data_IF_964115694334
#
_entry.id   IF_964115694334
#
_cell.length_a   1.000
_cell.length_b   1.000
_cell.length_c   1.000
_cell.angle_alpha   90.00
_cell.angle_beta   90.00
_cell.angle_gamma   90.00
#
_symmetry.space_group_name_H-M   'P 1'
#
loop_
_entity.id
_entity.type
_entity.pdbx_description
1 polymer ?
#
# COMPACT_ATOMS: atom_id res chain seq x y z
N UNK A 1 27.77 -34.18 29.49
CA UNK A 1 27.29 -32.09 29.91
C UNK A 1 26.66 -31.90 28.17
N UNK A 2 27.66 -32.11 27.10
CA UNK A 2 26.69 -31.42 26.14
C UNK A 2 25.59 -32.15 25.14
N UNK A 3 25.59 -33.69 25.66
CA UNK A 3 24.11 -34.00 25.42
C UNK A 3 23.14 -33.75 25.91
N UNK A 4 22.84 -32.97 27.80
CA UNK A 4 21.85 -33.02 28.19
C UNK A 4 21.61 -31.50 28.37
N UNK A 5 22.39 -30.76 28.02
CA UNK A 5 22.15 -29.06 27.50
C UNK A 5 21.64 -29.29 26.20
N UNK A 6 21.93 -29.94 25.46
CA UNK A 6 20.53 -29.84 24.34
C UNK A 6 19.41 -30.40 24.34
N UNK A 7 19.82 -31.01 24.85
CA UNK A 7 17.75 -31.71 25.58
C UNK A 7 17.18 -30.95 26.44
N UNK A 8 18.03 -30.28 27.63
CA UNK A 8 17.23 -29.11 28.01
C UNK A 8 16.82 -28.23 26.95
N UNK A 9 17.11 -27.71 26.13
CA UNK A 9 17.32 -26.68 24.78
C UNK A 9 15.98 -26.80 24.25
N UNK A 10 16.30 -28.27 23.55
CA UNK A 10 14.95 -28.74 22.87
C UNK A 10 13.52 -29.06 23.92
N UNK A 11 13.27 -29.55 25.09
CA UNK A 11 12.80 -28.67 26.01
C UNK A 11 11.79 -27.57 26.47
N UNK A 12 13.20 -27.14 26.48
CA UNK A 12 12.32 -25.46 26.97
C UNK A 12 12.00 -24.67 25.48
N UNK A 13 12.63 -24.98 24.00
CA UNK A 13 12.11 -24.86 23.06
C UNK A 13 10.62 -25.30 22.52
N UNK A 14 10.74 -26.46 23.04
CA UNK A 14 8.90 -27.41 22.61
C UNK A 14 8.04 -26.68 23.33
N UNK A 15 8.52 -25.82 25.29
CA UNK A 15 7.72 -25.36 25.79
C UNK A 15 7.26 -24.46 25.72
N UNK A 16 8.42 -23.80 25.43
CA UNK A 16 8.27 -21.80 24.88
C UNK A 16 7.46 -21.95 23.47
N UNK A 17 8.12 -22.83 22.81
CA UNK A 17 7.17 -22.65 21.22
C UNK A 17 6.16 -23.29 21.57
N UNK A 18 5.49 -24.30 22.36
CA UNK A 18 3.91 -24.65 22.68
C UNK A 18 3.42 -23.94 23.09
N UNK A 19 3.89 -23.61 24.34
CA UNK A 19 3.44 -22.07 24.99
C UNK A 19 3.01 -20.58 24.28
N UNK A 20 3.07 -20.15 23.23
CA UNK A 20 3.18 -19.49 22.31
C UNK A 20 2.12 -19.34 21.41
N UNK A 21 1.62 -20.91 21.34
CA UNK A 21 0.65 -21.32 20.70
C UNK A 21 -0.65 -21.71 21.46
N UNK A 22 -0.50 -22.22 22.45
CA UNK A 22 -1.05 -23.08 23.52
C UNK A 22 -2.84 -22.05 23.68
N UNK A 23 -2.71 -20.42 23.68
CA UNK A 23 -3.70 -19.56 23.39
C UNK A 23 -4.20 -20.17 22.21
N UNK A 24 -3.61 -19.87 21.44
CA UNK A 24 -4.47 -19.93 20.13
C UNK A 24 -5.19 -21.39 19.66
N UNK A 25 -4.38 -22.13 20.15
CA UNK A 25 -5.05 -23.67 20.24
C UNK A 25 -6.33 -23.89 21.00
N UNK A 26 -6.40 -23.44 22.12
CA UNK A 26 -6.89 -23.41 23.01
C UNK A 26 -8.35 -22.57 22.40
N UNK A 27 -8.66 -21.23 21.98
CA UNK A 27 -9.33 -20.47 21.41
C UNK A 27 -9.91 -21.40 19.97
N UNK A 28 -9.52 -21.64 19.07
CA UNK A 28 -10.09 -22.46 18.12
C UNK A 28 -10.39 -23.67 18.32
N UNK A 29 -10.09 -24.40 19.72
CA UNK A 29 -10.88 -25.58 19.89
C UNK A 29 -12.24 -25.02 20.85
N UNK A 30 -12.47 -23.78 21.46
CA UNK A 30 -13.50 -23.59 21.83
C UNK A 30 -14.48 -22.95 20.44
N UNK A 31 -13.49 -22.18 19.60
CA UNK A 31 -14.65 -21.88 18.83
C UNK A 31 -15.04 -23.11 18.12
N UNK A 32 -14.58 -24.07 17.84
CA UNK A 32 -14.40 -25.38 16.76
C UNK A 32 -15.77 -26.20 17.25
N UNK A 33 -15.52 -26.09 18.53
CA UNK A 33 -16.65 -26.90 19.61
C UNK A 33 -18.50 -25.94 19.83
N UNK A 34 -18.13 -24.59 19.77
CA UNK A 34 -19.07 -23.66 19.60
C UNK A 34 -19.87 -23.48 18.16
N UNK A 35 -18.76 -23.85 17.08
CA UNK A 35 -19.85 -24.10 15.67
C UNK A 35 -20.05 -25.27 15.47
N UNK A 36 -19.37 -26.09 15.96
CA UNK A 36 -20.20 -27.68 15.86
C UNK A 36 -21.77 -27.61 16.64
N UNK A 37 -21.37 -27.32 17.79
CA UNK A 37 -22.90 -27.49 19.10
C UNK A 37 -24.06 -26.38 18.00
N UNK A 38 -23.38 -25.77 17.39
CA UNK A 38 -24.64 -25.19 16.48
C UNK A 38 -24.97 -25.89 15.20
N UNK A 39 -24.30 -26.13 14.43
CA UNK A 39 -24.64 -27.29 13.09
C UNK A 39 -23.99 -26.63 11.68
N UNK A 40 -23.23 -25.59 12.28
CA UNK A 40 -22.82 -23.99 11.53
C UNK A 40 -21.01 -24.33 11.07
N UNK A 41 -20.72 -25.75 11.55
CA UNK A 41 -18.75 -25.60 11.91
C UNK A 41 -18.41 -25.34 9.99
N UNK A 42 -19.19 -25.15 8.79
CA UNK A 42 -18.68 -25.20 7.45
C UNK A 42 -18.36 -23.22 7.24
N UNK A 43 -18.86 -22.62 8.46
CA UNK A 43 -18.50 -20.82 8.32
C UNK A 43 -17.15 -21.12 8.78
N UNK A 44 -16.60 -21.91 10.42
CA UNK A 44 -15.29 -21.68 10.67
C UNK A 44 -14.43 -22.14 9.80
N UNK A 45 -15.02 -23.33 8.75
CA UNK A 45 -13.82 -23.43 7.84
C UNK A 45 -13.24 -22.62 6.83
N UNK A 46 -14.67 -21.97 6.05
CA UNK A 46 -14.87 -21.08 5.03
C UNK A 46 -13.92 -19.81 5.88
N UNK A 47 -13.70 -19.18 6.95
CA UNK A 47 -12.82 -18.56 7.35
C UNK A 47 -11.65 -19.04 7.57
N UNK A 48 -11.06 -20.07 7.98
CA UNK A 48 -9.86 -20.45 7.84
C UNK A 48 -8.84 -20.91 6.76
N UNK A 49 -9.86 -20.96 5.63
CA UNK A 49 -9.22 -21.08 4.42
C UNK A 49 -9.39 -19.89 3.49
N UNK A 50 -10.05 -18.79 3.84
CA UNK A 50 -9.86 -17.61 3.55
C UNK A 50 -8.88 -16.75 4.20
N UNK A 51 -8.79 -16.95 5.53
CA UNK A 51 -7.31 -16.30 5.77
C UNK A 51 -6.42 -16.84 5.71
N UNK A 52 -6.21 -18.35 5.21
CA UNK A 52 -4.54 -19.10 4.64
C UNK A 52 -4.33 -18.64 3.67
N UNK A 53 -5.86 -19.25 2.89
CA UNK A 53 -5.32 -18.84 1.35
C UNK A 53 -5.60 -17.62 1.00
N UNK A 54 -5.71 -16.38 1.16
CA UNK A 54 -5.88 -14.68 0.86
C UNK A 54 -4.36 -14.50 1.35
N UNK A 55 -3.87 -14.64 2.56
CA UNK A 55 -2.74 -14.46 3.45
C UNK A 55 -1.75 -15.10 2.30
N UNK A 56 -1.59 -16.29 2.43
CA UNK A 56 -0.98 -17.10 1.75
C UNK A 56 -0.57 -16.16 -0.26
N UNK A 57 -1.51 -16.22 -0.95
CA UNK A 57 -1.87 -15.93 -1.87
C UNK A 57 -0.82 -14.49 -1.98
N UNK A 58 -1.01 -13.51 -1.41
CA UNK A 58 -0.88 -12.39 -1.46
C UNK A 58 0.55 -12.57 -0.72
N UNK A 59 1.20 -12.68 0.20
CA UNK A 59 2.08 -13.77 0.44
C UNK A 59 3.12 -13.80 -0.53
N UNK A 60 2.63 -15.11 -1.40
CA UNK A 60 3.64 -15.71 -2.75
C UNK A 60 3.53 -14.71 -3.78
N UNK A 61 2.58 -13.62 -4.10
CA UNK A 61 2.49 -12.63 -4.95
C UNK A 61 3.57 -11.64 -5.09
N UNK A 62 3.91 -11.39 -3.63
CA UNK A 62 4.58 -10.04 -2.97
C UNK A 62 5.49 -10.71 -3.03
N UNK A 63 5.82 -11.75 -2.87
CA UNK A 63 7.31 -12.24 -2.99
C UNK A 63 8.13 -12.47 -4.30
N UNK A 64 7.04 -13.12 -5.29
CA UNK A 64 7.39 -13.17 -6.62
C UNK A 64 7.62 -11.53 -7.25
N UNK A 65 6.88 -10.88 -6.91
CA UNK A 65 7.29 -9.37 -7.80
C UNK A 65 8.57 -8.74 -7.00
N UNK A 66 8.58 -8.46 -5.54
CA UNK A 66 9.81 -8.23 -4.92
C UNK A 66 11.44 -8.88 -5.28
N UNK A 67 11.60 -9.82 -4.91
CA UNK A 67 12.15 -10.55 -5.73
C UNK A 67 12.43 -11.24 -6.64
N UNK A 68 11.39 -10.85 -7.57
CA UNK A 68 11.61 -11.43 -8.65
C UNK A 68 12.38 -10.44 -10.13
N UNK A 69 11.53 -9.27 -9.19
CA UNK A 69 12.38 -7.37 -10.19
C UNK A 69 14.09 -7.40 -9.01
N UNK A 70 14.17 -7.52 -8.46
CA UNK A 70 15.44 -7.50 -7.66
C UNK A 70 16.34 -8.14 -7.60
N UNK A 71 15.96 -9.54 -8.23
CA UNK A 71 17.13 -11.10 -8.90
C UNK A 71 17.41 -10.24 -10.19
N UNK A 72 16.42 -9.82 -11.20
CA UNK A 72 16.27 -9.48 -11.99
C UNK A 72 17.83 -8.19 -12.39
N UNK A 73 17.14 -7.24 -11.64
CA UNK A 73 18.45 -6.26 -11.20
C UNK A 73 19.95 -6.83 -10.94
N UNK A 74 19.89 -7.43 -9.81
CA UNK A 74 21.04 -7.99 -9.27
C UNK A 74 21.55 -8.45 -10.36
N UNK A 75 20.75 -9.62 -11.34
CA UNK A 75 21.71 -10.30 -12.42
C UNK A 75 22.06 -9.46 -13.18
N UNK A 76 21.62 -8.81 -13.67
CA UNK A 76 21.51 -7.48 -14.87
C UNK A 76 23.37 -6.82 -14.36
N UNK A 77 23.29 -6.39 -13.20
CA UNK A 77 24.52 -6.06 -12.70
C UNK A 77 25.28 -6.67 -11.76
N UNK A 78 25.20 -8.24 -12.79
CA UNK A 78 26.68 -9.27 -11.72
C UNK A 78 28.03 -9.11 -12.72
N UNK A 79 28.20 -8.49 -13.71
CA UNK A 79 29.58 -8.24 -14.43
C UNK A 79 30.15 -7.52 -13.29
N UNK A 80 29.96 -6.91 -12.55
CA UNK A 80 30.32 -5.73 -11.64
C UNK A 80 30.76 -6.13 -10.76
N UNK A 81 32.08 -6.03 -9.59
CA UNK A 81 32.92 -6.24 -8.65
C UNK A 81 31.67 -5.43 -7.31
N UNK A 82 31.38 -6.04 -6.47
CA UNK A 82 31.32 -5.19 -4.81
C UNK A 82 32.13 -4.44 -4.42
N UNK A 83 32.18 -2.89 -4.85
CA UNK A 83 33.60 -2.07 -4.79
C UNK A 83 32.87 -0.79 -3.44
N UNK A 84 33.40 -1.96 -2.01
CA UNK A 84 33.10 -0.84 -0.86
C UNK A 84 35.03 -0.32 -0.63
N UNK A 85 35.28 0.83 -0.57
CA UNK A 85 36.81 1.42 0.13
C UNK A 85 36.90 0.58 0.91
N UNK A 86 38.31 0.23 1.09
CA UNK A 86 38.45 -0.18 2.87
C UNK A 86 38.56 0.83 3.68
N UNK A 87 37.93 2.18 3.50
CA UNK A 87 37.87 2.77 4.73
C UNK A 87 36.13 3.09 5.28
N UNK A 88 35.62 2.67 3.78
CA UNK A 88 33.86 2.06 4.78
C UNK A 88 33.95 0.76 5.15
N UNK A 89 34.36 -0.21 4.93
CA UNK A 89 34.58 -1.58 5.36
C UNK A 89 35.27 -1.15 6.48
N UNK A 90 36.12 -1.02 7.13
CA UNK A 90 36.61 -0.48 8.83
C UNK A 90 35.45 0.66 9.31
N UNK A 91 35.41 1.19 8.82
CA UNK A 91 34.45 2.54 9.22
C UNK A 91 32.72 1.78 9.92
N UNK A 92 32.36 1.10 8.73
CA UNK A 92 31.10 0.21 9.17
C UNK A 92 30.91 -1.14 9.22
N UNK A 93 31.16 -1.56 10.15
CA UNK A 93 30.61 -3.06 9.95
C UNK A 93 29.31 -3.77 9.21
N UNK A 94 28.13 -3.33 9.39
CA UNK A 94 27.14 -3.49 8.82
C UNK A 94 27.12 -3.68 7.27
N UNK A 95 27.71 -2.18 6.90
CA UNK A 95 27.75 -2.54 5.29
C UNK A 95 28.90 -3.34 4.63
N UNK A 96 29.65 -3.66 5.46
CA UNK A 96 30.73 -5.04 4.87
C UNK A 96 29.63 -5.98 4.85
N UNK A 97 29.19 -6.18 5.99
CA UNK A 97 28.34 -7.42 5.72
C UNK A 97 26.99 -7.82 5.05
N UNK A 98 26.74 -6.91 4.56
CA UNK A 98 25.64 -6.36 3.69
C UNK A 98 26.19 -6.81 2.40
N UNK A 99 27.16 -6.21 1.98
CA UNK A 99 27.86 -6.60 0.68
C UNK A 99 28.12 -7.76 0.81
N UNK A 100 29.02 -8.30 1.46
CA UNK A 100 29.60 -10.00 1.44
C UNK A 100 28.68 -10.83 1.34
N UNK A 101 27.07 -10.49 2.01
CA UNK A 101 26.00 -11.42 2.21
C UNK A 101 24.74 -10.88 1.13
N UNK A 102 25.05 -9.89 -0.52
CA UNK A 102 23.89 -9.06 -1.05
C UNK A 102 22.85 -9.90 -1.27
N UNK A 103 23.53 -11.00 -2.06
CA UNK A 103 22.07 -12.46 -2.86
C UNK A 103 21.55 -12.83 -1.73
N UNK A 104 21.68 -13.19 -0.33
CA UNK A 104 20.74 -13.64 0.64
C UNK A 104 20.32 -12.61 1.52
N UNK A 105 20.89 -11.35 1.16
CA UNK A 105 19.52 -10.24 1.86
C UNK A 105 18.50 -10.16 0.50
N UNK A 106 19.24 -9.85 -0.76
CA UNK A 106 17.88 -10.18 -1.89
C UNK A 106 16.68 -11.30 -1.80
N UNK A 107 17.57 -12.43 -0.98
CA UNK A 107 16.27 -13.29 -0.85
C UNK A 107 15.56 -13.25 0.29
N UNK A 108 16.15 -13.54 1.67
CA UNK A 108 16.07 -13.29 3.01
C UNK A 108 14.97 -12.19 3.21
N UNK A 109 15.24 -10.80 3.01
CA UNK A 109 14.27 -9.95 3.13
C UNK A 109 13.36 -9.67 2.59
N UNK A 110 12.82 -9.86 1.16
CA UNK A 110 11.52 -10.06 0.97
C UNK A 110 10.95 -11.16 1.11
N UNK A 111 11.38 -12.19 0.95
CA UNK A 111 10.81 -13.40 1.86
C UNK A 111 10.72 -13.38 3.12
N UNK A 112 11.10 -13.24 3.94
CA UNK A 112 10.80 -12.32 5.61
C UNK A 112 9.33 -11.13 5.55
N UNK A 113 9.65 -9.84 4.78
CA UNK A 113 8.36 -9.12 4.71
C UNK A 113 7.31 -9.83 3.48
N UNK A 114 7.33 -10.48 2.65
CA UNK A 114 6.35 -11.53 2.38
C UNK A 114 5.45 -12.13 2.96
N UNK A 115 6.17 -12.80 3.89
CA UNK A 115 5.55 -13.65 4.90
C UNK A 115 4.75 -12.50 5.99
N UNK A 116 5.44 -11.74 6.42
CA UNK A 116 4.77 -10.72 7.63
C UNK A 116 3.13 -9.62 6.63
N UNK A 117 3.41 -9.82 5.23
CA UNK A 117 2.33 -8.89 4.35
C UNK A 117 1.49 -9.97 3.99
N UNK A 118 1.80 -11.34 4.59
CA UNK A 118 1.02 -12.09 3.87
C UNK A 118 -0.09 -12.77 5.03
N UNK A 119 0.56 -12.23 6.82
CA UNK A 119 0.00 -12.63 8.00
C UNK A 119 -0.63 -11.03 8.18
N UNK A 120 -0.92 -10.68 7.57
CA UNK A 120 -1.39 -9.05 8.06
C UNK A 120 -2.54 -9.03 7.01
N UNK A 121 -2.30 -9.84 5.26
CA UNK A 121 -3.67 -9.94 4.67
C UNK A 121 -4.78 -11.19 4.91
N UNK A 122 -4.08 -11.88 5.48
CA UNK A 122 -4.88 -13.00 6.48
C UNK A 122 -6.26 -12.41 7.39
N UNK A 123 -5.40 -11.46 8.00
CA UNK A 123 -6.19 -10.58 8.83
C UNK A 123 -7.31 -9.66 8.23
N UNK A 124 -7.45 -9.72 6.83
CA UNK A 124 -8.56 -9.03 5.88
C UNK A 124 -9.22 -9.76 5.04
N UNK A 125 -9.06 -10.96 5.56
CA UNK A 125 -9.85 -12.19 4.69
C UNK A 125 -11.27 -11.63 4.56
N UNK A 126 -12.16 -10.73 4.86
CA UNK A 126 -13.76 -10.40 5.22
C UNK A 126 -13.55 -9.35 3.78
N UNK A 127 -12.88 -8.79 3.38
CA UNK A 127 -12.60 -7.71 2.57
C UNK A 127 -12.47 -8.76 1.17
N UNK A 128 -12.09 -9.54 0.87
CA UNK A 128 -12.25 -10.54 -0.02
C UNK A 128 -13.36 -11.54 -0.43
N UNK A 129 -13.88 -11.44 0.84
CA UNK A 129 -15.23 -12.72 0.86
C UNK A 129 -16.09 -11.78 0.31
N UNK A 130 -16.23 -10.60 1.08
CA UNK A 130 -17.21 -9.38 0.25
C UNK A 130 -17.09 -9.08 -0.78
N UNK A 131 -16.06 -8.80 -1.63
CA UNK A 131 -15.67 -8.70 -2.95
C UNK A 131 -16.50 -10.23 -4.06
N UNK A 132 -16.32 -11.07 -3.26
CA UNK A 132 -16.64 -12.64 -4.09
C UNK A 132 -18.24 -12.83 -3.76
N UNK A 133 -18.08 -12.25 -2.62
CA UNK A 133 -20.41 -12.16 -2.96
C UNK A 133 -20.97 -10.91 -2.30
N UNK A 134 -19.97 -9.83 -3.81
CA UNK A 134 -20.69 -8.88 -3.76
C UNK A 134 -21.88 -8.81 -4.22
N UNK A 135 -23.27 -8.49 -3.51
CA UNK A 135 -24.27 -8.17 -4.37
C UNK A 135 -24.79 -6.72 -4.51
N UNK A 136 -25.23 -6.39 -5.61
CA UNK A 136 -26.35 -4.91 -5.78
C UNK A 136 -27.00 -4.53 -4.86
N UNK A 137 -26.89 -3.32 -4.49
CA UNK A 137 -27.49 -2.98 -3.16
C UNK A 137 -29.06 -2.36 -3.90
N UNK A 138 -29.17 -1.73 -5.12
CA UNK A 138 -30.14 -1.28 -6.07
C UNK A 138 -30.31 0.16 -5.67
N UNK A 139 -29.84 0.69 -5.62
CA UNK A 139 -29.64 2.28 -5.09
C UNK A 139 -28.23 2.81 -5.20
N UNK A 140 -28.07 4.30 -6.33
CA UNK A 140 -27.81 4.89 -6.32
C UNK A 140 -26.78 5.85 -5.43
N UNK A 141 -25.61 6.22 -5.65
CA UNK A 141 -25.21 7.59 -4.53
C UNK A 141 -25.42 9.10 -5.54
N UNK A 142 -26.06 9.98 -5.23
CA UNK A 142 -26.23 10.77 -5.62
C UNK A 142 -24.97 11.99 -6.06
N UNK A 143 -23.97 11.66 -5.72
CA UNK A 143 -22.40 12.47 -6.45
C UNK A 143 -21.57 11.81 -7.62
N UNK A 144 -21.73 10.67 -7.26
CA UNK A 144 -20.82 9.81 -8.65
C UNK A 144 -21.90 8.85 -9.26
N UNK A 145 -22.35 8.71 -8.94
CA UNK A 145 -23.93 7.79 -9.34
C UNK A 145 -23.27 6.20 -9.75
N UNK A 146 -22.62 5.56 -8.17
CA UNK A 146 -22.47 4.62 -8.27
C UNK A 146 -22.91 3.84 -7.00
N UNK A 147 -23.56 2.04 -7.66
CA UNK A 147 -24.24 1.87 -6.25
C UNK A 147 -24.00 1.74 -4.78
N UNK A 148 -24.64 1.50 -4.06
CA UNK A 148 -23.86 1.59 -2.73
C UNK A 148 -22.90 0.12 -2.00
N UNK A 149 -23.26 -0.48 -2.79
CA UNK A 149 -22.06 -1.78 -3.06
C UNK A 149 -20.96 -1.51 -3.47
N UNK A 150 -20.98 -1.02 -4.26
CA UNK A 150 -19.19 -0.33 -4.61
C UNK A 150 -18.36 -0.07 -3.21
N UNK A 151 -19.17 1.13 -2.52
CA UNK A 151 -18.80 1.49 -1.48
C UNK A 151 -17.91 0.57 -0.30
N UNK A 152 -18.77 -0.60 0.14
CA UNK A 152 -19.01 -1.63 1.10
C UNK A 152 -18.02 -2.50 0.51
N UNK A 153 -18.20 -3.27 -0.33
CA UNK A 153 -17.63 -4.32 -0.98
C UNK A 153 -16.93 -4.63 -2.18
N UNK A 154 -16.52 -3.42 -2.86
CA UNK A 154 -15.23 -2.93 -3.84
C UNK A 154 -14.40 -2.23 -3.81
N UNK A 155 -14.75 -1.16 -2.97
CA UNK A 155 -13.83 0.37 -3.06
C UNK A 155 -12.76 -0.35 -2.09
N UNK A 156 -13.14 -1.32 -1.22
CA UNK A 156 -12.11 -1.65 0.54
C UNK A 156 -11.04 -2.76 -0.21
N UNK A 157 -11.56 -3.62 -1.00
CA UNK A 157 -10.45 -4.24 -1.84
C UNK A 157 -9.62 -3.50 -2.89
N UNK A 158 -9.96 -2.29 -3.29
CA UNK A 158 -8.85 -1.19 -4.27
C UNK A 158 -8.39 -0.54 -3.72
N UNK A 159 -8.96 -0.25 -2.17
CA UNK A 159 -8.11 0.52 -1.36
C UNK A 159 -6.62 -0.33 -0.70
N UNK A 160 -7.31 -1.73 -0.62
CA UNK A 160 -6.06 -2.97 0.18
C UNK A 160 -5.29 -3.24 -0.92
N UNK A 161 -5.52 -3.31 -2.74
CA UNK A 161 -4.65 -3.52 -3.61
C UNK A 161 -3.74 -2.38 -3.51
N UNK A 162 -4.43 -1.16 -3.50
CA UNK A 162 -3.47 0.43 -3.82
C UNK A 162 -2.23 -0.01 -2.58
N UNK A 163 -2.86 -0.15 -1.18
CA UNK A 163 -1.27 -0.58 -0.07
C UNK A 163 -0.64 -1.40 -0.33
N UNK A 164 -0.65 -2.50 -1.07
CA UNK A 164 -0.02 -3.67 -1.26
C UNK A 164 1.10 -3.49 -2.13
N UNK A 165 0.32 -2.48 -3.89
CA UNK A 165 1.40 -2.25 -4.39
C UNK A 165 2.37 -1.00 -3.89
N UNK A 166 2.01 -0.07 -3.20
CA UNK A 166 2.60 1.46 -2.13
C UNK A 166 3.65 0.44 -1.32
N UNK A 167 3.47 -0.80 -1.09
CA UNK A 167 4.11 -1.62 0.25
C UNK A 167 5.25 -2.16 -0.82
N UNK A 168 4.75 -2.97 -2.03
CA UNK A 168 5.75 -3.22 -3.07
C UNK A 168 6.59 -2.59 -3.51
N UNK A 169 6.38 -1.17 -4.18
CA UNK A 169 7.23 -0.50 -4.86
C UNK A 169 7.93 0.39 -3.78
N UNK A 170 8.06 0.29 -2.24
CA UNK A 170 8.64 0.72 -1.36
C UNK A 170 9.50 -0.12 -1.19
N UNK A 171 9.56 -1.03 -1.01
CA UNK A 171 10.84 -2.50 -0.64
C UNK A 171 11.17 -2.99 -1.94
N UNK A 172 10.72 -2.36 -3.29
CA UNK A 172 11.65 -2.85 -4.35
C UNK A 172 12.40 -1.25 -4.42
N UNK A 173 11.84 -0.10 -4.37
CA UNK A 173 12.68 0.87 -4.42
C UNK A 173 13.70 1.23 -3.45
N UNK A 174 14.16 0.16 -2.23
CA UNK A 174 14.36 0.39 -1.47
C UNK A 174 16.02 -0.93 -1.59
N UNK A 175 15.82 -1.63 -2.57
CA UNK A 175 16.53 -2.88 -2.51
C UNK A 175 16.97 -2.49 -4.00
N UNK A 176 16.60 -1.83 -5.13
CA UNK A 176 17.15 -1.42 -5.67
C UNK A 176 18.27 -0.01 -5.78
N UNK A 177 17.84 0.56 -4.64
CA UNK A 177 18.81 1.77 -4.19
C UNK A 177 19.97 0.86 -3.50
N UNK A 178 19.95 0.22 -2.81
CA UNK A 178 20.57 -1.07 -1.98
C UNK A 178 21.88 -1.72 -3.26
N UNK A 179 21.08 -2.36 -4.31
CA UNK A 179 21.56 -3.24 -4.87
C UNK A 179 22.69 -1.72 -5.80
N UNK A 180 22.30 -0.86 -6.18
CA UNK A 180 23.11 0.18 -6.98
C UNK A 180 24.32 1.06 -6.06
N UNK A 181 24.02 1.22 -4.73
CA UNK A 181 24.70 1.59 -4.62
C UNK A 181 26.34 0.55 -3.95
N UNK A 182 25.94 -0.48 -3.39
CA UNK A 182 26.85 -1.68 -3.28
C UNK A 182 27.75 -1.95 -4.79
N UNK A 183 26.99 -1.60 -6.13
CA UNK A 183 27.85 -1.75 -7.57
C UNK A 183 28.00 -0.67 -7.94
N UNK A 184 28.17 0.27 -7.30
CA UNK A 184 29.08 1.86 -7.48
C UNK A 184 27.87 2.77 -8.33
N UNK A 185 26.88 2.45 -9.03
CA UNK A 185 25.88 3.03 -9.61
C UNK A 185 25.51 4.24 -9.61
N UNK A 186 25.72 4.20 -7.85
CA UNK A 186 25.25 5.34 -7.32
C UNK A 186 26.88 6.08 -6.49
N UNK A 187 27.19 7.30 -6.98
CA UNK A 187 28.71 7.59 -6.42
C UNK A 187 28.82 8.77 -6.17
N UNK A 188 29.33 9.40 -4.70
CA UNK A 188 29.69 10.51 -4.65
C UNK A 188 30.89 11.13 -4.99
N UNK A 189 30.78 11.85 -5.98
CA UNK A 189 31.81 12.85 -6.80
C UNK A 189 32.44 13.93 -6.47
N UNK A 190 33.48 14.50 -6.70
CA UNK A 190 33.64 16.24 -6.22
C UNK A 190 32.86 16.84 -7.14
N UNK A 191 32.31 16.49 -7.79
CA UNK A 191 30.78 17.38 -8.58
C UNK A 191 29.80 17.30 -7.82
N UNK A 192 29.45 16.29 -6.98
CA UNK A 192 28.40 16.01 -6.73
C UNK A 192 27.43 13.99 -6.85
N UNK A 193 26.07 14.07 -6.58
CA UNK A 193 26.40 12.63 -6.88
C UNK A 193 25.92 12.39 -8.47
N UNK A 194 26.83 11.16 -8.47
CA UNK A 194 26.91 10.46 -10.03
C UNK A 194 26.04 9.34 -10.09
N UNK A 195 24.90 9.16 -11.07
CA UNK A 195 24.39 8.34 -11.18
C UNK A 195 24.56 7.68 -12.49
N UNK A 196 24.43 6.73 -12.57
CA UNK A 196 24.81 5.70 -13.79
C UNK A 196 24.18 5.95 -14.89
N UNK A 197 23.77 5.96 -15.99
CA UNK A 197 22.18 6.03 -17.53
C UNK A 197 21.55 4.63 -17.29
N UNK A 198 22.05 3.20 -16.79
CA UNK A 198 21.68 2.43 -16.53
C UNK A 198 20.52 2.72 -14.99
N UNK A 199 20.87 3.14 -13.96
CA UNK A 199 20.70 3.67 -12.84
C UNK A 199 19.41 4.64 -13.00
N UNK A 200 19.61 5.85 -13.65
CA UNK A 200 18.70 6.46 -13.99
C UNK A 200 17.45 5.77 -14.74
N UNK A 201 17.41 4.94 -15.49
CA UNK A 201 16.51 4.19 -16.21
C UNK A 201 15.31 3.64 -15.79
N UNK A 202 16.10 2.76 -14.59
CA UNK A 202 15.46 2.23 -13.45
C UNK A 202 14.87 2.96 -12.52
N UNK A 203 15.40 3.96 -12.16
CA UNK A 203 14.81 4.61 -11.52
C UNK A 203 13.52 5.46 -12.19
N UNK A 204 13.96 6.01 -13.62
CA UNK A 204 12.88 6.86 -14.32
C UNK A 204 11.52 5.70 -14.01
N UNK A 205 11.58 4.27 -14.58
CA UNK A 205 10.86 3.65 -14.02
C UNK A 205 9.97 3.39 -13.14
N UNK A 206 10.49 3.18 -12.16
CA UNK A 206 10.37 3.26 -10.45
C UNK A 206 9.31 4.82 -10.32
N UNK A 207 9.77 5.89 -10.79
CA UNK A 207 8.95 6.94 -10.66
C UNK A 207 8.11 6.93 -11.33
N UNK A 208 8.18 6.51 -12.38
CA UNK A 208 7.10 6.22 -13.78
C UNK A 208 5.49 5.59 -12.66
N UNK A 209 5.98 4.28 -11.91
CA UNK A 209 5.14 3.54 -11.03
C UNK A 209 4.70 4.09 -10.46
N UNK A 210 5.44 4.84 -9.13
CA UNK A 210 4.93 5.93 -8.54
C UNK A 210 3.52 6.67 -8.87
N UNK A 211 4.34 7.84 -9.92
CA UNK A 211 2.92 8.41 -9.88
C UNK A 211 2.17 8.10 -11.04
N UNK A 212 1.94 6.96 -10.80
CA UNK A 212 0.62 5.77 -11.75
C UNK A 212 -0.22 5.39 -10.49
N UNK A 213 0.68 5.09 -9.32
CA UNK A 213 0.23 5.14 -7.97
C UNK A 213 -0.40 6.21 -7.37
N UNK A 214 0.22 7.37 -6.74
CA UNK A 214 -0.33 8.78 -6.73
C UNK A 214 -1.64 8.50 -7.60
N UNK A 215 -1.75 8.59 -8.87
CA UNK A 215 -2.69 8.72 -9.52
C UNK A 215 -4.14 8.14 -9.44
N UNK A 216 -3.83 6.96 -9.32
CA UNK A 216 -4.79 5.65 -8.72
C UNK A 216 -4.97 6.25 -7.16
N UNK A 217 -4.33 6.65 -6.21
CA UNK A 217 -4.46 7.08 -5.27
C UNK A 217 -5.18 8.31 -5.34
N UNK A 218 -4.91 9.31 -5.65
CA UNK A 218 -6.40 10.82 -5.86
C UNK A 218 -7.41 10.32 -6.55
N UNK A 219 -7.58 9.37 -7.43
CA UNK A 219 -8.74 8.96 -8.20
C UNK A 219 -9.38 8.24 -6.94
N UNK A 220 -9.19 6.96 -6.35
CA UNK A 220 -9.69 6.21 -5.09
C UNK A 220 -10.02 7.08 -4.19
N UNK A 221 -9.37 8.27 -3.56
CA UNK A 221 -9.23 9.20 -2.37
C UNK A 221 -10.59 9.79 -2.77
N UNK A 222 -10.83 10.34 -4.27
CA UNK A 222 -12.44 11.28 -4.37
C UNK A 222 -13.73 9.99 -3.47
N UNK A 223 -13.57 8.99 -3.76
CA UNK A 223 -14.49 8.09 -3.63
C UNK A 223 -14.83 7.71 -2.14
N UNK A 224 -13.36 7.99 -0.93
CA UNK A 224 -13.33 7.85 -0.12
C UNK A 224 -14.03 8.99 1.28
N UNK A 225 -14.30 9.91 0.10
CA UNK A 225 -14.88 11.76 1.00
C UNK A 225 -16.19 10.76 1.26
N UNK A 226 -16.59 9.74 0.40
CA UNK A 226 -18.81 9.28 0.98
C UNK A 226 -18.38 8.48 2.00
N UNK A 227 -17.52 7.81 2.35
CA UNK A 227 -17.27 7.09 3.63
C UNK A 227 -16.50 7.32 4.83
N UNK A 228 -15.71 8.53 4.65
CA UNK A 228 -15.11 8.94 5.89
C UNK A 228 -15.75 9.81 6.60
N UNK A 229 -16.86 10.31 6.00
CA UNK A 229 -17.90 11.18 7.45
C UNK A 229 -17.36 12.48 6.97
N UNK A 230 -17.65 13.36 7.40
CA UNK A 230 -17.25 15.40 7.68
C UNK A 230 -17.63 15.53 8.88
N UNK A 231 -16.47 16.36 9.76
CA UNK A 231 -16.59 16.62 11.18
C UNK A 231 -17.84 17.37 11.88
N UNK A 232 -18.96 17.51 10.50
CA UNK A 232 -20.60 17.93 11.40
C UNK A 232 -21.34 17.21 10.75
N UNK A 233 -21.40 16.82 9.59
CA UNK A 233 -22.29 15.70 8.96
C UNK A 233 -21.78 14.42 8.07
N UNK A 234 -22.27 13.50 8.02
CA UNK A 234 -21.95 12.11 7.76
C UNK A 234 -22.23 12.47 6.35
N UNK A 235 -20.87 12.64 5.82
CA UNK A 235 -21.28 12.46 4.07
C UNK A 235 -20.68 13.99 3.49
N UNK A 236 -21.01 13.71 2.26
CA UNK A 236 -19.48 15.41 1.26
C UNK A 236 -20.67 16.48 1.55
N UNK A 237 -20.00 17.23 1.83
CA UNK A 237 -20.41 18.70 1.96
C UNK A 237 -20.17 19.74 0.59
N UNK A 238 -20.58 20.97 0.11
CA UNK A 238 -20.09 21.88 -0.96
C UNK A 238 -19.42 21.81 -1.20
N UNK A 239 -18.39 22.28 0.08
CA UNK A 239 -16.57 22.54 -0.18
C UNK A 239 -15.85 21.25 -1.16
N UNK A 240 -16.45 20.27 -0.60
CA UNK A 240 -15.98 18.64 -0.87
C UNK A 240 -16.28 18.45 -2.35
N UNK A 241 -17.41 18.56 -2.90
CA UNK A 241 -18.07 18.13 -3.86
C UNK A 241 -17.80 19.56 -4.96
N UNK A 242 -17.81 20.65 -4.90
CA UNK A 242 -17.17 21.82 -5.55
C UNK A 242 -15.36 22.04 -5.24
N UNK A 243 -15.04 21.52 -4.49
CA UNK A 243 -13.60 21.91 -4.16
C UNK A 243 -12.65 20.62 -4.18
N UNK A 244 -12.50 19.78 -3.49
CA UNK A 244 -11.82 18.25 -3.02
C UNK A 244 -12.09 17.79 -3.99
N UNK A 245 -13.25 17.53 -4.76
CA UNK A 245 -13.32 16.02 -5.98
C UNK A 245 -12.68 16.85 -7.51
N UNK A 246 -12.66 18.63 -7.57
CA UNK A 246 -12.09 18.61 -8.64
C UNK A 246 -10.44 18.76 -8.62
N UNK A 247 -10.10 18.95 -7.41
CA UNK A 247 -8.70 19.20 -6.92
C UNK A 247 -8.15 17.66 -7.08
N UNK A 248 -8.91 16.47 -6.54
CA UNK A 248 -8.46 14.83 -7.06
C UNK A 248 -7.93 14.86 -8.06
N UNK A 249 -9.46 15.09 -8.99
CA UNK A 249 -9.62 14.95 -10.21
C UNK A 249 -8.23 15.31 -10.70
N UNK A 250 -8.09 16.92 -11.22
CA UNK A 250 -6.75 17.38 -11.11
C UNK A 250 -5.21 16.72 -10.92
N UNK A 251 -5.28 16.49 -9.35
CA UNK A 251 -3.96 15.72 -9.47
C UNK A 251 -3.97 14.69 -9.85
N UNK A 252 -5.08 13.89 -10.09
CA UNK A 252 -5.12 12.09 -10.86
C UNK A 252 -4.52 12.23 -12.35
N UNK A 253 -5.17 13.43 -13.17
CA UNK A 253 -4.10 14.16 -14.11
C UNK A 253 -3.06 13.85 -14.47
N UNK A 254 -2.51 15.55 -13.31
CA UNK A 254 -0.48 16.01 -13.56
C UNK A 254 -0.07 14.27 -13.04
N UNK A 255 -0.76 13.56 -12.06
CA UNK A 255 -0.02 12.63 -11.69
C UNK A 255 0.30 11.63 -13.11
N UNK A 256 -0.82 11.52 -13.78
CA UNK A 256 -0.53 10.57 -15.22
C UNK A 256 0.23 11.39 -15.98
N UNK A 257 0.32 12.90 -16.54
CA UNK A 257 1.61 12.86 -16.92
C UNK A 257 2.65 13.25 -16.44
N UNK A 258 2.99 13.42 -15.00
CA UNK A 258 3.79 12.59 -14.58
C UNK A 258 4.64 11.41 -14.74
N UNK A 259 3.65 10.42 -14.67
CA UNK A 259 4.32 9.25 -14.93
C UNK A 259 4.95 9.22 -16.05
N UNK A 260 4.24 9.47 -17.06
CA UNK A 260 4.44 9.80 -19.00
C UNK A 260 5.54 10.57 -19.03
N UNK A 261 5.99 11.57 -18.05
CA UNK A 261 7.24 12.37 -18.11
C UNK A 261 8.41 11.03 -17.54
N UNK A 262 8.03 10.57 -16.69
CA UNK A 262 9.12 9.92 -16.24
C UNK A 262 9.64 8.52 -17.23
N UNK A 263 8.32 7.57 -17.69
CA UNK A 263 8.22 7.10 -18.47
C UNK A 263 9.31 7.52 -19.82
N UNK A 264 9.50 8.37 -20.28
CA UNK A 264 10.17 9.01 -21.46
C UNK A 264 11.95 8.91 -20.57
N UNK A 265 12.36 8.76 -19.75
CA UNK A 265 13.57 8.99 -19.10
C UNK A 265 14.18 7.29 -18.95
N UNK A 266 12.67 6.11 -19.47
CA UNK A 266 13.41 4.77 -19.87
C UNK A 266 14.33 4.79 -21.07
N UNK A 267 13.68 5.70 -22.03
CA UNK A 267 14.66 6.16 -23.59
C UNK A 267 15.89 7.15 -23.56
N UNK A 268 15.68 8.32 -22.73
CA UNK A 268 16.40 9.08 -22.42
C UNK A 268 16.73 9.68 -21.35
N UNK A 269 17.73 8.97 -21.04
CA UNK A 269 17.96 9.07 -19.38
C UNK A 269 18.29 10.43 -18.68
N UNK A 270 17.60 10.51 -17.95
CA UNK A 270 18.09 12.07 -16.88
C UNK A 270 16.95 12.10 -15.68
N UNK A 271 17.34 12.70 -14.75
CA UNK A 271 16.41 12.29 -13.38
C UNK A 271 16.10 13.89 -13.40
N UNK A 272 16.13 15.20 -14.24
CA UNK A 272 15.95 16.71 -14.53
C UNK A 272 14.37 16.24 -14.44
N UNK A 273 13.96 15.14 -15.50
CA UNK A 273 12.33 15.17 -15.83
C UNK A 273 11.34 14.38 -14.62
N UNK A 274 12.34 13.64 -13.68
CA UNK A 274 11.87 12.79 -12.54
C UNK A 274 11.47 14.42 -11.46
N UNK A 275 12.27 15.10 -10.97
CA UNK A 275 12.73 15.82 -10.11
C UNK A 275 11.83 16.96 -10.71
N UNK A 276 11.14 17.52 -12.20
CA UNK A 276 10.40 18.37 -12.43
C UNK A 276 9.05 18.25 -12.49
N UNK A 277 8.66 16.63 -13.05
CA UNK A 277 7.34 16.26 -12.46
C UNK A 277 6.94 16.03 -11.00
N UNK A 278 8.45 15.80 -10.18
CA UNK A 278 7.96 15.79 -8.69
C UNK A 278 7.23 16.82 -8.34
N UNK A 279 8.21 18.29 -8.39
CA UNK A 279 8.03 19.02 -8.03
C UNK A 279 6.71 19.90 -8.46
N UNK A 280 6.38 19.66 -10.03
CA UNK A 280 5.19 19.88 -10.16
C UNK A 280 4.06 19.05 -9.86
N UNK A 281 4.04 18.14 -9.07
CA UNK A 281 2.80 17.64 -8.84
C UNK A 281 2.38 18.08 -7.29
N UNK A 282 3.63 18.02 -6.25
CA UNK A 282 3.78 18.70 -4.61
C UNK A 282 3.63 19.91 -4.90
N UNK A 283 3.70 20.87 -5.93
CA UNK A 283 2.99 21.77 -6.29
C UNK A 283 1.31 22.53 -6.07
N UNK A 284 0.99 21.39 -7.12
CA UNK A 284 -0.28 21.30 -7.24
C UNK A 284 -1.05 20.75 -6.14
N UNK A 285 -0.48 19.99 -5.41
CA UNK A 285 -0.81 19.16 -4.33
C UNK A 285 -1.22 20.47 -2.75
N UNK A 286 0.10 20.93 -2.82
CA UNK A 286 0.28 22.03 -1.70
C UNK A 286 -0.92 22.86 -2.05
N UNK A 287 -0.63 24.21 -2.63
CA UNK A 287 -1.24 24.83 -3.32
C UNK A 287 -2.55 24.51 -3.23
N UNK A 288 -2.82 23.42 -4.27
CA UNK A 288 -4.46 23.10 -4.24
C UNK A 288 -5.18 22.63 -2.89
N UNK A 289 -4.52 22.32 -2.31
CA UNK A 289 -5.05 22.04 -1.20
C UNK A 289 -5.61 23.07 -0.01
N UNK A 290 -5.42 24.57 -0.04
CA UNK A 290 -5.75 25.34 -0.02
C UNK A 290 -7.05 26.09 -0.58
N UNK A 291 -7.30 25.25 -1.64
CA UNK A 291 -8.66 25.86 -2.53
C UNK A 291 -9.86 25.35 -1.53
N UNK A 292 -10.29 24.32 -1.17
CA UNK A 292 -11.52 23.60 -0.59
C UNK A 292 -11.42 24.47 0.57
N UNK A 293 -10.52 24.81 1.19
CA UNK A 293 -10.65 25.81 2.63
C UNK A 293 -10.78 27.11 2.08
N UNK A 294 -10.45 27.48 1.37
CA UNK A 294 -11.30 28.79 0.75
C UNK A 294 -12.56 29.11 0.51
N UNK A 295 -13.12 27.92 -0.30
CA UNK A 295 -14.65 27.52 -0.37
C UNK A 295 -15.17 27.37 0.83
N UNK A 296 -14.96 26.75 1.78
CA UNK A 296 -15.23 26.68 2.99
C UNK A 296 -15.70 28.15 3.71
N UNK A 297 -14.19 28.66 3.97
CA UNK A 297 -14.70 29.99 4.74
C UNK A 297 -15.19 31.22 3.76
N UNK A 298 -14.93 31.09 2.66
CA UNK A 298 -15.64 32.42 1.90
C UNK A 298 -16.63 32.08 1.11
N UNK A 299 -17.11 31.06 1.02
CA UNK A 299 -18.21 30.79 0.14
C UNK A 299 -19.45 29.64 0.73
N UNK A 300 -19.21 28.69 2.13
CA UNK A 300 -20.06 28.00 2.70
C UNK A 300 -20.19 28.87 4.22
N UNK A 301 -19.22 29.54 5.04
CA UNK A 301 -19.40 29.86 6.22
C UNK A 301 -20.39 31.00 6.20
N UNK A 302 -20.51 32.05 5.34
CA UNK A 302 -21.57 32.76 5.15
C UNK A 302 -22.62 32.55 5.08
N UNK A 303 -23.15 31.68 4.19
CA UNK A 303 -24.32 31.20 3.90
C UNK A 303 -24.51 29.32 3.98
N UNK A 304 -24.58 29.43 5.06
CA UNK A 304 -23.66 27.46 5.36
C UNK A 304 -24.90 26.95 5.06
N UNK A 305 -26.30 27.49 5.52
CA UNK A 305 -27.49 26.91 5.37
C UNK A 305 -28.33 26.12 4.05
N UNK A 306 -27.71 27.60 2.88
CA UNK A 306 -28.30 27.41 1.96
C UNK A 306 -27.69 26.45 0.52
N UNK A 307 -26.34 26.42 1.65
CA UNK A 307 -24.79 25.89 0.42
C UNK A 307 -25.25 24.27 0.81
N UNK A 308 -25.62 24.22 2.23
CA UNK A 308 -25.26 22.94 2.71
C UNK A 308 -26.87 21.66 2.70
N UNK A 309 -27.87 22.43 2.49
CA UNK A 309 -29.02 22.11 2.33
C UNK A 309 -29.29 20.84 1.65
N UNK A 310 -28.87 20.93 0.55
CA UNK A 310 -29.08 19.57 -0.53
C UNK A 310 -28.55 18.71 -0.15
N UNK A 311 -27.02 18.83 0.51
CA UNK A 311 -26.09 17.65 0.82
C UNK A 311 -26.43 16.95 2.03
N UNK A 312 -27.47 17.97 3.17
CA UNK A 312 -28.11 17.20 3.94
C UNK A 312 -29.25 16.63 4.03
N UNK A 313 -30.20 17.11 3.08
CA UNK A 313 -31.53 16.63 2.69
C UNK A 313 -30.67 14.97 2.00
N UNK A 314 -29.73 14.84 1.10
CA UNK A 314 -28.89 13.63 0.78
C UNK A 314 -28.84 12.37 2.07
N UNK A 315 -28.15 13.25 3.11
CA UNK A 315 -27.49 12.54 4.19
C UNK A 315 -28.89 12.08 4.73
N UNK A 316 -29.64 13.05 5.06
CA UNK A 316 -31.18 12.52 5.68
C UNK A 316 -31.36 11.37 4.91
N UNK A 317 -31.86 11.58 3.89
CA UNK A 317 -32.81 10.57 2.82
C UNK A 317 -32.29 9.62 2.86
N UNK A 318 -30.70 9.36 3.20
CA UNK A 318 -30.01 7.67 2.97
C UNK A 318 -29.77 7.06 4.37
N UNK A 319 -30.03 8.30 5.14
CA UNK A 319 -30.28 7.84 6.54
C UNK A 319 -31.43 7.10 7.32
N UNK A 320 -32.94 7.48 6.79
CA UNK A 320 -34.11 7.07 6.81
C UNK A 320 -34.36 6.07 5.73
N UNK A 321 -33.56 6.14 4.82
CA UNK A 321 -33.83 4.55 4.19
C UNK A 321 -32.58 3.61 4.65
N UNK A 322 -31.31 3.41 5.27
CA UNK A 322 -31.03 2.70 5.84
C UNK A 322 -31.61 1.87 7.21
N UNK A 323 -32.02 2.71 7.95
CA UNK A 323 -32.93 2.48 9.34
C UNK A 323 -34.54 2.22 8.70
N UNK A 324 -34.73 2.54 7.61
CA UNK A 324 -36.29 1.51 6.96
C UNK A 324 -37.29 2.43 7.69
N UNK A 325 -37.06 3.75 7.63
CA UNK A 325 -37.78 4.78 8.14
C UNK A 325 -38.43 5.81 7.08
N UNK A 326 -38.64 5.35 6.12
CA UNK A 326 -39.00 6.34 4.58
C UNK A 326 -40.34 6.35 4.40
#
# INVERSE_FOLDING_TARGET
MEKMKKWLFILAAVVFGGSLFADKILSFYIDWLWFESHGIASVLWTVLISQFGFGLLVGVLFFLLTFGFLNRVHKKTSHLPILLSDQVRREVPLLDFMASNLKLIILIVPLVLAFMTGLVMAQQWEIILQYLNASPYGEVDPIFGKDISFYFFILPLWLLVKSLLWETMIVVSLGVGLIYFFKRFIYVGPTGVVVLPDAKRTFSGLAGLFFLLFASGFYLQGYELLTEGGSLISGIGFADDNGKIPLLNLLTVVSLISAAFSFMGLVRPGMKKIVLSAAGLALVFFVGNFYPKLLQKFVVDPNELVKETIYMEHTIAGALTAYGLS
#
